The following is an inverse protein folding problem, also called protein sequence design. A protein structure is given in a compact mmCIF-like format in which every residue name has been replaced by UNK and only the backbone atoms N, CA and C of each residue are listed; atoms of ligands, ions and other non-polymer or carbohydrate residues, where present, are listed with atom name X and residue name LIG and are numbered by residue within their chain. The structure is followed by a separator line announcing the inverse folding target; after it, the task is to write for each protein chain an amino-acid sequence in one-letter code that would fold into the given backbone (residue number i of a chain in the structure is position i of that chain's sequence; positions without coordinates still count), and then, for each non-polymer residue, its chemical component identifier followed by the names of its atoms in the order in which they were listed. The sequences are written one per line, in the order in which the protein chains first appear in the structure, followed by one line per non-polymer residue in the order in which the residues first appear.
data_IF_990185026141
#
_entry.id   IF_990185026141
#
_cell.length_a   1.000
_cell.length_b   1.000
_cell.length_c   1.000
_cell.angle_alpha   90.00
_cell.angle_beta   90.00
_cell.angle_gamma   90.00
#
_symmetry.space_group_name_H-M   'P 1'
#
loop_
_entity.id
_entity.type
_entity.pdbx_description
1 polymer ?
#
# COMPACT_ATOMS: atom_id res chain seq x y z
N UNK A 1 21.42 4.77 -0.08
CA UNK A 1 20.67 3.43 0.38
C UNK A 1 20.46 2.55 -0.52
N UNK A 2 21.14 0.89 -0.59
CA UNK A 2 21.25 0.58 -1.96
C UNK A 2 19.72 -0.46 -1.96
N UNK A 3 19.13 -0.27 -3.04
CA UNK A 3 17.65 -0.87 -3.35
C UNK A 3 17.82 -2.28 -3.92
N UNK A 4 17.16 -3.03 -3.44
CA UNK A 4 17.14 -4.34 -3.88
C UNK A 4 16.12 -4.47 -4.67
N UNK A 5 16.02 -5.17 -6.06
CA UNK A 5 14.62 -5.63 -6.57
C UNK A 5 13.93 -6.58 -5.92
N UNK A 6 12.67 -6.76 -5.44
CA UNK A 6 12.37 -7.65 -5.03
C UNK A 6 10.04 -7.90 -6.20
N UNK A 7 10.09 -8.84 -6.54
CA UNK A 7 8.76 -9.52 -7.30
C UNK A 7 7.69 -9.33 -6.40
N UNK A 8 6.55 -8.71 -6.65
CA UNK A 8 5.07 -8.85 -5.97
C UNK A 8 4.65 -10.35 -6.13
N UNK A 9 4.58 -10.99 -4.95
CA UNK A 9 4.26 -12.33 -4.96
C UNK A 9 2.27 -12.47 -4.88
N UNK A 10 1.73 -11.22 -3.74
CA UNK A 10 0.61 -10.89 -3.19
C UNK A 10 0.57 -9.43 -3.55
N UNK A 11 -0.58 -9.04 -3.64
CA UNK A 11 -1.33 -7.76 -3.30
C UNK A 11 -3.06 -8.06 -2.92
N UNK A 12 -3.20 -7.37 -1.89
CA UNK A 12 -4.66 -7.82 -1.95
C UNK A 12 -5.36 -6.40 -0.88
N UNK A 13 -6.03 -6.47 -0.89
CA UNK A 13 -7.45 -5.45 -0.26
C UNK A 13 -8.33 -6.07 0.80
N UNK A 14 -7.99 -5.72 1.93
CA UNK A 14 -8.70 -6.47 2.86
C UNK A 14 -9.18 -4.88 3.60
N UNK A 15 -10.46 -5.81 4.82
CA UNK A 15 -11.14 -4.43 5.64
C UNK A 15 -10.30 -4.83 6.73
N UNK A 16 -9.86 -3.54 7.53
CA UNK A 16 -9.57 -3.49 8.67
C UNK A 16 -9.70 -4.31 9.84
N UNK A 17 -11.76 -4.47 9.84
CA UNK A 17 -11.93 -5.51 10.67
C UNK A 17 -11.21 -6.89 10.77
N UNK A 18 -11.38 -7.27 9.74
CA UNK A 18 -10.92 -8.79 8.82
C UNK A 18 -9.29 -8.94 9.03
N UNK A 19 -8.72 -7.94 9.66
CA UNK A 19 -7.25 -7.66 9.87
C UNK A 19 -6.94 -8.18 11.28
N UNK A 20 -7.57 -7.57 12.17
CA UNK A 20 -7.81 -7.21 13.39
C UNK A 20 -8.63 -7.42 14.19
N UNK A 21 -8.64 -8.12 15.50
CA UNK A 21 -9.77 -7.58 16.30
C UNK A 21 -9.87 -6.92 17.22
N UNK A 22 -9.05 -6.30 17.05
CA UNK A 22 -9.56 -4.48 17.40
C UNK A 22 -8.92 -4.07 16.94
N UNK A 23 -8.96 -2.71 16.66
CA UNK A 23 -8.70 -1.51 15.12
C UNK A 23 -7.33 -1.21 15.89
N UNK A 24 -6.47 -1.09 15.43
CA UNK A 24 -4.80 -0.35 16.10
C UNK A 24 -5.11 0.79 16.92
N UNK A 25 -4.19 1.19 17.64
CA UNK A 25 -4.41 2.82 17.70
C UNK A 25 -3.80 3.58 16.90
N UNK A 26 -3.91 5.01 16.39
CA UNK A 26 -3.36 6.08 15.19
C UNK A 26 -4.18 5.81 13.94
N UNK A 27 -5.26 4.90 13.89
CA UNK A 27 -6.04 4.58 12.76
C UNK A 27 -7.35 5.51 13.32
N UNK A 28 -7.73 6.11 12.55
CA UNK A 28 -9.10 7.36 12.57
C UNK A 28 -10.09 5.99 11.97
N UNK A 29 -11.28 6.10 12.79
CA UNK A 29 -12.55 5.74 12.20
C UNK A 29 -12.50 5.24 10.77
N UNK A 30 -12.89 6.21 10.15
CA UNK A 30 -13.07 6.17 8.38
C UNK A 30 -11.55 5.09 8.20
N UNK A 31 -10.84 5.17 8.36
CA UNK A 31 -9.86 4.22 7.67
C UNK A 31 -10.38 2.44 7.82
N UNK A 32 -11.33 2.21 7.04
CA UNK A 32 -12.01 1.05 7.14
C UNK A 32 -10.91 -0.21 5.73
N UNK A 33 -9.71 0.53 5.39
CA UNK A 33 -8.94 -0.64 4.40
C UNK A 33 -8.19 -0.75 4.37
N UNK A 34 -7.41 -1.76 4.10
CA UNK A 34 -6.05 -1.75 4.01
C UNK A 34 -5.33 -2.65 2.81
N UNK A 35 -4.49 -2.02 2.12
CA UNK A 35 -3.88 -2.90 1.38
C UNK A 35 -2.27 -3.28 1.47
N UNK A 36 -2.51 -4.74 1.63
CA UNK A 36 -1.01 -5.75 1.62
C UNK A 36 -0.06 -6.57 0.77
N UNK A 37 0.64 -5.41 0.18
CA UNK A 37 1.64 -6.26 -0.55
C UNK A 37 2.56 -6.77 -0.32
N UNK A 38 2.78 -7.88 -0.90
CA UNK A 38 4.00 -8.95 -0.56
C UNK A 38 4.81 -9.14 -1.21
N UNK A 39 6.24 -9.13 -1.46
CA UNK A 39 6.94 -9.14 -2.52
C UNK A 39 8.66 -10.12 -1.85
N UNK A 40 9.30 -10.70 -2.84
CA UNK A 40 10.79 -11.51 -2.52
C UNK A 40 11.55 -11.13 -3.27
N UNK A 41 12.72 -10.81 -2.46
CA UNK A 41 13.69 -10.14 -3.43
C UNK A 41 14.59 -11.44 -4.10
N UNK A 42 15.44 -11.37 -4.26
CA UNK A 42 16.24 -12.31 -5.60
C UNK A 42 16.87 -13.48 -4.04
N UNK A 43 17.31 -13.36 -3.39
CA UNK A 43 17.97 -13.64 -2.32
C UNK A 43 16.74 -14.70 -1.35
N UNK A 44 15.43 -14.58 -1.95
CA UNK A 44 14.21 -15.19 -1.15
C UNK A 44 14.00 -14.26 0.10
N UNK A 45 14.53 -13.18 0.67
CA UNK A 45 13.98 -12.33 2.03
C UNK A 45 12.09 -12.06 1.47
N UNK A 46 11.71 -12.31 2.12
CA UNK A 46 9.83 -11.58 2.03
C UNK A 46 9.92 -9.85 2.60
N UNK A 47 9.74 -9.57 1.88
CA UNK A 47 9.31 -7.95 2.53
C UNK A 47 7.81 -7.75 1.90
N UNK A 48 6.92 -6.62 3.13
CA UNK A 48 5.87 -6.13 2.63
C UNK A 48 5.61 -4.50 2.88
N UNK A 49 4.63 -4.33 2.69
CA UNK A 49 4.11 -2.79 3.06
C UNK A 49 2.65 -2.95 3.00
N UNK A 50 2.16 -2.08 3.94
CA UNK A 50 0.63 -1.96 4.43
C UNK A 50 0.12 -0.80 4.42
N UNK A 51 -0.93 -0.81 3.43
CA UNK A 51 -1.23 0.83 3.43
C UNK A 51 -2.61 1.25 4.22
N UNK A 52 -3.01 1.73 4.89
CA UNK A 52 -4.25 2.14 5.40
C UNK A 52 -4.81 3.13 5.04
N UNK A 53 -6.38 3.18 4.37
CA UNK A 53 -7.02 3.91 3.19
C UNK A 53 -8.63 3.96 3.78
N UNK A 54 -9.65 4.60 3.43
CA UNK A 54 -10.81 4.44 2.87
C UNK A 54 -10.99 4.20 1.42
N UNK A 55 -11.99 3.24 0.89
CA UNK A 55 -12.29 3.00 -0.48
C UNK A 55 -13.87 3.95 -0.34
N UNK A 56 -13.61 4.37 -1.50
CA UNK A 56 -15.60 4.88 -1.83
C UNK A 56 -15.98 3.71 -2.27
N UNK A 57 -17.32 3.88 -2.47
CA UNK A 57 -18.59 2.77 -2.79
C UNK A 57 -17.95 2.45 -3.98
N UNK A 58 -17.26 3.11 -5.17
CA UNK A 58 -16.85 2.75 -6.57
C UNK A 58 -15.82 1.89 -6.55
N UNK A 59 -15.45 1.76 -5.38
CA UNK A 59 -13.87 0.75 -5.58
C UNK A 59 -12.87 1.68 -5.91
N UNK A 60 -12.85 2.70 -6.31
CA UNK A 60 -11.82 3.90 -5.89
C UNK A 60 -11.56 4.57 -4.51
N UNK A 61 -9.98 5.16 -4.77
CA UNK A 61 -9.97 5.70 -3.11
C UNK A 61 -9.61 7.52 -3.35
N UNK A 62 -9.86 8.10 -2.62
CA UNK A 62 -9.39 9.61 -2.46
C UNK A 62 -7.92 9.85 -1.94
N UNK A 63 -7.00 10.37 -2.67
CA UNK A 63 -5.94 10.74 -2.23
C UNK A 63 -5.67 12.06 -1.98
N UNK A 64 -6.85 13.20 -1.99
CA UNK A 64 -7.26 14.55 -1.48
C UNK A 64 -8.53 14.10 -0.35
N UNK A 65 -7.77 13.95 0.69
CA UNK A 65 -9.30 14.17 1.51
C UNK A 65 -8.67 15.39 2.55
N UNK A 66 -10.04 15.50 3.52
CA UNK A 66 -9.92 16.78 4.12
C UNK A 66 -9.86 16.24 5.57
N UNK A 67 -8.59 16.36 5.97
CA UNK A 67 -8.46 15.77 7.52
C UNK A 67 -7.26 15.56 8.38
N UNK A 68 -6.99 15.44 9.29
CA UNK A 68 -5.74 15.92 9.94
C UNK A 68 -4.65 15.10 9.44
N UNK A 69 -3.51 15.91 9.69
CA UNK A 69 -1.99 15.12 8.75
C UNK A 69 -1.66 14.01 9.12
N UNK A 70 -2.19 12.68 9.93
CA UNK A 70 -1.52 11.68 9.57
C UNK A 70 -2.93 10.85 8.53
N UNK A 71 -3.88 11.40 8.66
CA UNK A 71 -4.68 9.90 7.92
C UNK A 71 -4.25 10.46 5.92
N UNK A 72 -4.22 12.14 6.28
CA UNK A 72 -3.12 12.74 4.85
C UNK A 72 -2.06 12.12 3.93
N UNK A 73 -1.30 11.86 5.28
CA UNK A 73 0.23 11.14 4.88
C UNK A 73 0.06 9.93 4.23
N UNK A 74 -0.82 9.05 5.20
CA UNK A 74 -1.07 7.72 4.98
C UNK A 74 -1.67 7.45 3.48
N UNK A 75 -2.53 8.51 2.94
CA UNK A 75 -3.02 8.10 1.78
C UNK A 75 -1.84 8.72 0.66
N UNK A 76 -1.52 10.25 1.08
CA UNK A 76 -0.02 10.30 0.14
C UNK A 76 0.66 8.98 -0.34
N UNK A 77 1.33 8.62 0.84
CA UNK A 77 2.13 7.09 1.05
C UNK A 77 1.59 6.13 -0.36
N UNK A 78 0.08 5.70 -0.20
CA UNK A 78 -0.12 5.17 -1.24
C UNK A 78 -0.17 5.36 -2.24
N UNK A 79 -1.00 6.78 -2.51
CA UNK A 79 -0.76 7.54 -3.98
C UNK A 79 1.07 7.20 -4.65
N UNK A 80 1.76 7.82 -3.69
CA UNK A 80 2.90 7.86 -4.19
C UNK A 80 3.32 6.49 -4.50
N UNK A 81 3.12 5.43 -3.83
CA UNK A 81 3.77 4.18 -4.40
C UNK A 81 2.96 4.32 -5.73
N UNK A 82 1.48 4.07 -5.80
CA UNK A 82 0.87 3.85 -6.92
C UNK A 82 1.64 4.60 -8.22
N UNK A 83 2.23 5.94 -7.86
CA UNK A 83 2.12 6.59 -8.99
C UNK A 83 4.34 5.96 -9.20
N UNK A 84 4.79 5.94 -8.23
CA UNK A 84 6.12 5.46 -8.34
C UNK A 84 6.45 4.22 -8.96
N UNK A 85 5.62 3.83 -8.67
CA UNK A 85 5.76 2.06 -9.42
C UNK A 85 4.89 2.06 -10.99
N UNK A 86 4.40 2.87 -11.10
CA UNK A 86 3.42 3.37 -12.91
C UNK A 86 2.24 2.33 -12.55
N UNK A 87 1.78 1.92 -11.42
CA UNK A 87 0.20 1.31 -11.57
C UNK A 87 -0.46 2.04 -11.79
N UNK A 88 -0.59 3.64 -11.35
CA UNK A 88 -1.96 4.41 -11.90
C UNK A 88 -0.77 5.64 -12.05
N UNK A 89 -1.64 6.22 -13.39
CA UNK A 89 -1.47 7.18 -13.81
C UNK A 89 -2.02 8.14 -13.12
N UNK A 90 -3.49 8.57 -13.26
CA UNK A 90 -4.64 9.11 -12.09
C UNK A 90 -5.14 8.17 -11.20
N UNK A 91 -4.24 8.26 -9.84
CA UNK A 91 -4.61 7.97 -8.70
C UNK A 91 -6.31 8.05 -8.18
N UNK A 92 -6.76 9.13 -8.50
CA UNK A 92 -7.79 9.32 -7.66
C UNK A 92 -9.07 8.42 -8.39
N UNK A 93 -9.28 7.83 -9.43
CA UNK A 93 -10.02 6.97 -10.91
C UNK A 93 -9.41 5.53 -10.62
N UNK A 94 -8.38 5.26 -9.94
CA UNK A 94 -7.89 3.56 -9.89
C UNK A 94 -8.70 3.53 -9.25
N UNK A 95 -9.26 2.02 -9.70
CA UNK A 95 -10.28 0.73 -9.20
C UNK A 95 -8.94 0.14 -8.45
N UNK A 96 -8.58 0.25 -7.22
CA UNK A 96 -7.78 -0.55 -6.69
C UNK A 96 -8.14 -1.94 -6.54
N UNK A 97 -9.28 -1.62 -5.67
CA UNK A 97 -9.56 -3.26 -5.55
C UNK A 97 -10.19 -4.21 -6.43
N UNK A 98 -10.35 -3.54 -7.87
CA UNK A 98 -10.59 -4.57 -9.15
C UNK A 98 -9.57 -5.08 -9.68
N UNK A 99 -7.56 -4.02 -9.76
CA UNK A 99 -7.09 -4.19 -10.35
C UNK A 99 -5.72 -4.72 -9.70
N UNK A 100 -6.53 -4.91 -8.06
CA UNK A 100 -4.46 -5.14 -7.44
C UNK A 100 -4.28 -6.89 -7.42
N UNK A 101 -4.70 -7.61 -7.81
CA UNK A 101 -4.89 -9.01 -8.60
C UNK A 101 -3.55 -8.89 -9.64
N UNK A 102 -3.72 -7.99 -10.13
CA UNK A 102 -3.01 -7.35 -11.70
C UNK A 102 -1.53 -7.39 -11.39
N UNK A 103 -1.36 -6.83 -9.48
CA UNK A 103 0.15 -6.46 -9.64
C UNK A 103 1.24 -8.08 -9.49
N UNK A 104 0.74 -8.75 -9.41
CA UNK A 104 1.59 -10.31 -9.27
C UNK A 104 2.52 -10.14 -9.99
N UNK A 105 3.98 -10.29 -10.06
CA UNK A 105 5.06 -10.53 -11.00
C UNK A 105 5.73 -9.67 -11.05
N UNK A 106 4.87 -7.87 -10.93
CA UNK A 106 5.80 -6.75 -10.82
C UNK A 106 6.85 -6.83 -9.30
N UNK A 107 7.57 -5.84 -10.13
CA UNK A 107 9.11 -5.21 -9.41
C UNK A 107 8.91 -4.32 -8.70
N UNK A 108 9.37 -4.54 -8.06
CA UNK A 108 9.19 -3.63 -6.28
C UNK A 108 10.95 -3.37 -6.15
N UNK A 109 11.28 -1.89 -5.23
CA UNK A 109 12.28 -2.07 -4.63
C UNK A 109 12.27 -2.19 -3.61
N UNK A 110 13.08 -2.97 -2.95
CA UNK A 110 13.21 -2.46 -1.09
C UNK A 110 14.55 -2.16 -0.63
N UNK A 111 14.39 -1.65 0.68
CA UNK A 111 15.75 -0.90 0.90
C UNK A 111 15.46 -1.31 2.61
N UNK A 112 16.72 -1.14 3.22
CA UNK A 112 16.94 -1.61 4.74
C UNK A 112 16.74 -0.09 5.45
N UNK A 113 15.64 -0.28 6.18
CA UNK A 113 15.38 0.78 6.95
C UNK A 113 15.39 0.38 8.60
N UNK A 114 16.10 0.86 9.29
CA UNK A 114 16.06 0.65 11.14
C UNK A 114 16.20 -0.69 11.19
N UNK A 115 17.25 -1.45 10.08
CA UNK A 115 17.26 -3.14 9.95
C UNK A 115 16.09 -3.71 9.37
N UNK A 116 15.36 -3.26 9.03
CA UNK A 116 14.15 -3.92 8.53
C UNK A 116 14.09 -3.83 7.05
N UNK A 117 13.72 -4.73 5.81
CA UNK A 117 13.52 -4.59 4.35
C UNK A 117 12.14 -3.72 4.55
N UNK A 118 12.23 -2.98 3.58
CA UNK A 118 11.03 -2.05 3.49
C UNK A 118 10.51 -1.60 2.29
N UNK A 119 9.26 -1.76 1.39
CA UNK A 119 8.79 -1.34 0.39
C UNK A 119 9.51 0.20 0.37
N UNK A 120 10.06 0.34 -0.96
CA UNK A 120 10.43 1.92 -1.23
C UNK A 120 9.12 2.89 -1.97
N UNK A 121 8.96 3.91 -1.63
CA UNK A 121 8.17 4.57 -1.95
C UNK A 121 8.13 6.06 -1.62
N UNK A 122 8.48 7.08 -2.56
CA UNK A 122 8.71 8.32 -2.30
C UNK A 122 8.20 9.31 -2.98
#
# INVERSE_FOLDING_TARGET
MDRIEAVIEAAEVRKVGDIFRKKPGGLRFNETDALIVKARTRDGRQVGATFYFCLKPDGTFEDHALGADAAKARRRRLAAFLKYYRIAEDVSDYKLKERVDEWKGRIVEAVLSDGELAIYYH
#
